data_IF_624663031102
#
_entry.id   IF_624663031102
#
_cell.length_a   1.000
_cell.length_b   1.000
_cell.length_c   1.000
_cell.angle_alpha   90.00
_cell.angle_beta   90.00
_cell.angle_gamma   90.00
#
_symmetry.space_group_name_H-M   'P 1'
#
loop_
_entity.id
_entity.type
_entity.pdbx_description
1 polymer ?
#
# COMPACT_ATOMS: atom_id res chain seq x y z
N UNK A 1 36.34 34.49 62.30
CA UNK A 1 35.38 33.74 61.26
C UNK A 1 34.10 33.84 62.22
N UNK A 2 32.80 34.22 61.23
CA UNK A 2 31.80 34.68 61.71
C UNK A 2 30.92 33.29 61.53
N UNK A 3 30.57 32.74 62.19
CA UNK A 3 29.42 31.59 62.36
C UNK A 3 27.95 32.14 62.53
N UNK A 4 28.14 32.18 61.12
CA UNK A 4 26.60 32.67 61.38
C UNK A 4 25.80 31.14 61.48
N UNK A 5 24.36 31.51 62.08
CA UNK A 5 23.48 30.20 62.32
C UNK A 5 22.63 29.76 60.88
N UNK A 6 22.80 28.97 60.10
CA UNK A 6 21.90 28.37 59.31
C UNK A 6 21.01 28.68 59.42
N UNK A 7 19.94 29.05 58.89
CA UNK A 7 18.04 29.82 59.27
C UNK A 7 17.95 28.47 58.94
N UNK A 8 17.00 27.86 59.52
CA UNK A 8 15.89 27.12 59.32
C UNK A 8 15.13 27.25 58.12
N UNK A 9 15.28 26.87 56.63
CA UNK A 9 14.08 26.85 55.69
C UNK A 9 13.08 26.71 56.68
N UNK A 10 12.09 26.79 56.88
CA UNK A 10 10.62 26.17 57.02
C UNK A 10 9.85 25.93 55.82
N UNK A 11 9.85 24.37 55.84
CA UNK A 11 8.77 24.09 54.48
C UNK A 11 8.21 24.67 54.29
N UNK A 12 8.54 25.50 52.93
CA UNK A 12 6.99 25.91 52.34
C UNK A 12 5.69 25.16 52.20
N UNK A 13 5.11 25.53 53.30
CA UNK A 13 3.42 24.89 52.44
C UNK A 13 3.32 24.46 51.46
N UNK A 14 3.22 23.19 50.73
CA UNK A 14 3.32 22.58 49.39
C UNK A 14 1.44 22.77 49.31
N UNK A 15 1.08 24.07 48.51
CA UNK A 15 -0.37 24.38 48.27
C UNK A 15 -0.95 23.40 47.37
N UNK A 16 -1.91 22.33 47.51
CA UNK A 16 -2.49 21.55 46.86
C UNK A 16 -3.18 21.47 45.17
N UNK A 17 -2.55 20.52 44.29
CA UNK A 17 -3.35 21.08 43.61
C UNK A 17 -4.54 20.82 42.90
N UNK A 18 -5.04 21.95 41.80
CA UNK A 18 -6.22 22.02 41.55
C UNK A 18 -7.66 20.76 41.43
N UNK A 19 -8.49 20.65 41.92
CA UNK A 19 -9.65 19.71 41.47
C UNK A 19 -9.48 19.78 39.88
N UNK A 20 -9.78 18.54 39.67
CA UNK A 20 -9.88 18.41 38.41
C UNK A 20 -11.10 19.09 37.61
N UNK A 21 -12.13 19.53 37.53
CA UNK A 21 -13.07 20.50 37.49
C UNK A 21 -12.87 21.57 36.94
N UNK A 22 -11.74 22.35 37.99
CA UNK A 22 -11.15 23.69 37.43
C UNK A 22 -9.68 23.60 37.16
N UNK A 23 -9.51 22.83 37.08
CA UNK A 23 -7.72 22.48 36.53
C UNK A 23 -6.91 22.36 35.22
N UNK A 24 -6.70 23.46 35.21
CA UNK A 24 -6.33 23.97 33.53
C UNK A 24 -5.57 22.65 32.96
N UNK A 25 -4.40 22.04 33.33
CA UNK A 25 -4.59 20.54 32.90
C UNK A 25 -5.84 20.01 32.41
N UNK A 26 -6.81 19.58 33.14
CA UNK A 26 -7.73 18.92 32.72
C UNK A 26 -8.71 18.92 31.41
N UNK A 27 -8.42 20.36 31.50
CA UNK A 27 -9.03 21.29 30.23
C UNK A 27 -8.13 21.40 28.87
N UNK A 28 -6.97 21.05 29.27
CA UNK A 28 -6.30 20.75 28.18
C UNK A 28 -6.20 19.42 27.79
N UNK A 29 -6.03 18.40 28.48
CA UNK A 29 -6.41 17.47 28.34
C UNK A 29 -7.81 16.74 27.33
N UNK A 30 -8.81 17.27 27.83
CA UNK A 30 -9.89 17.31 27.16
C UNK A 30 -10.22 18.45 25.70
N UNK A 31 -9.30 19.06 25.57
CA UNK A 31 -9.38 19.85 24.14
C UNK A 31 -8.34 19.16 23.14
N UNK A 32 -7.13 18.15 23.91
CA UNK A 32 -6.69 17.39 22.56
C UNK A 32 -7.31 16.32 22.47
N UNK A 33 -8.38 15.85 23.40
CA UNK A 33 -8.62 14.37 22.97
C UNK A 33 -9.64 14.47 21.84
N UNK A 34 -10.24 16.03 22.09
CA UNK A 34 -10.81 16.08 20.74
C UNK A 34 -10.07 16.53 19.53
N UNK A 35 -8.84 17.30 19.60
CA UNK A 35 -8.17 17.73 18.49
C UNK A 35 -7.78 16.18 17.81
N UNK A 36 -7.47 15.39 18.79
CA UNK A 36 -6.81 14.44 18.11
C UNK A 36 -7.73 13.12 17.64
N UNK A 37 -9.00 13.41 17.98
CA UNK A 37 -10.11 12.60 17.43
C UNK A 37 -10.81 12.95 16.10
N UNK A 38 -10.21 14.17 15.77
CA UNK A 38 -10.40 15.27 14.33
C UNK A 38 -9.32 14.55 13.21
N UNK A 39 -8.13 14.73 14.39
CA UNK A 39 -6.86 14.12 13.30
C UNK A 39 -7.15 13.09 13.20
N UNK A 40 -7.00 12.01 13.64
CA UNK A 40 -7.35 10.99 13.39
C UNK A 40 -8.43 10.37 12.62
N UNK A 41 -9.44 10.84 11.78
CA UNK A 41 -10.42 11.13 11.01
C UNK A 41 -9.83 12.04 9.85
N UNK A 42 -8.74 12.27 9.57
CA UNK A 42 -8.11 13.05 8.53
C UNK A 42 -8.06 14.35 8.85
N UNK A 43 -8.88 15.15 9.94
CA UNK A 43 -8.94 16.71 9.58
C UNK A 43 -8.13 17.61 10.95
N UNK A 44 -7.31 18.88 10.02
CA UNK A 44 -6.94 19.33 10.94
C UNK A 44 -7.28 20.12 12.15
N UNK A 45 -7.43 20.55 12.86
CA UNK A 45 -8.63 21.29 14.04
C UNK A 45 -7.41 22.61 14.48
N UNK A 46 -7.23 23.26 13.42
CA UNK A 46 -5.92 24.19 13.32
C UNK A 46 -6.90 25.35 14.11
N UNK A 47 -7.85 25.57 14.46
CA UNK A 47 -8.74 26.64 15.20
C UNK A 47 -8.14 26.71 16.45
N UNK A 48 -8.91 24.77 16.56
CA UNK A 48 -8.95 24.67 18.13
C UNK A 48 -7.26 24.96 18.47
N UNK A 49 -6.35 24.36 17.74
CA UNK A 49 -5.07 24.14 18.25
C UNK A 49 -4.22 25.44 19.02
N UNK A 50 -4.54 26.71 17.42
CA UNK A 50 -4.22 27.75 18.01
C UNK A 50 -5.19 28.49 19.28
N UNK A 51 -6.43 27.91 19.74
CA UNK A 51 -7.13 28.64 20.62
C UNK A 51 -6.42 28.39 21.51
N UNK A 52 -6.30 26.76 21.91
CA UNK A 52 -5.44 26.17 23.15
C UNK A 52 -4.38 26.97 23.06
N UNK A 53 -3.16 27.13 22.48
CA UNK A 53 -1.82 27.92 22.47
C UNK A 53 -2.04 28.88 22.84
N UNK A 54 -3.34 30.18 22.22
CA UNK A 54 -3.55 31.55 23.16
C UNK A 54 -4.12 31.35 24.32
N UNK A 55 -4.71 30.23 24.76
CA UNK A 55 -4.96 29.66 25.89
C UNK A 55 -3.96 29.56 27.04
N UNK A 56 -3.47 28.77 26.23
CA UNK A 56 -2.21 28.77 27.09
C UNK A 56 -1.31 29.65 27.69
N UNK A 57 -0.83 30.40 26.79
CA UNK A 57 0.10 31.65 26.62
C UNK A 57 -0.83 32.87 27.71
N UNK A 58 -2.27 33.02 27.59
CA UNK A 58 -2.73 33.87 28.20
C UNK A 58 -2.49 33.62 29.68
N UNK A 59 -2.92 32.13 30.26
CA UNK A 59 -2.75 31.07 31.70
C UNK A 59 -1.25 32.04 32.26
N UNK A 60 0.09 31.59 31.54
CA UNK A 60 1.18 31.71 31.47
C UNK A 60 1.38 33.01 31.85
N UNK A 61 0.64 34.04 31.50
CA UNK A 61 0.80 35.70 31.70
C UNK A 61 0.35 35.84 32.64
N UNK A 62 -0.63 35.13 33.06
CA UNK A 62 -1.21 35.48 34.21
C UNK A 62 -1.13 34.99 35.67
N UNK A 63 -0.31 34.01 35.21
CA UNK A 63 0.23 33.33 36.84
C UNK A 63 1.76 33.92 36.77
N UNK A 64 2.39 34.14 36.00
CA UNK A 64 4.10 34.04 36.10
C UNK A 64 4.21 35.19 36.09
N UNK A 65 3.75 36.11 35.06
CA UNK A 65 4.17 37.64 34.66
C UNK A 65 3.44 38.72 35.77
N UNK A 66 1.77 38.54 35.56
CA UNK A 66 1.09 39.28 36.48
C UNK A 66 0.60 39.13 37.81
N UNK A 67 1.38 37.84 37.98
CA UNK A 67 1.10 37.20 39.49
C UNK A 67 -0.24 37.39 39.92
N UNK A 68 -0.94 37.05 38.96
CA UNK A 68 -2.53 37.31 39.69
C UNK A 68 -3.21 36.10 39.38
N UNK A 69 -2.72 34.87 39.42
CA UNK A 69 -3.65 33.67 39.91
C UNK A 69 -4.95 33.86 40.59
N UNK A 70 -5.42 32.79 40.17
CA UNK A 70 -6.96 32.67 40.40
C UNK A 70 -6.73 32.92 42.34
N UNK A 71 -8.19 33.36 43.20
CA UNK A 71 -7.62 33.80 44.57
C UNK A 71 -7.82 32.66 44.89
N UNK A 72 -8.02 31.22 44.85
CA UNK A 72 -8.32 30.06 45.45
C UNK A 72 -6.69 29.26 46.04
N UNK A 73 -6.59 28.81 46.70
CA UNK A 73 -5.15 28.40 47.24
C UNK A 73 -4.51 27.15 46.55
N UNK A 74 -4.55 26.99 45.81
CA UNK A 74 -3.91 25.82 44.78
C UNK A 74 -2.89 26.08 43.83
N UNK A 75 -1.93 25.02 43.89
CA UNK A 75 -1.05 25.55 43.15
C UNK A 75 -1.19 25.17 41.58
N UNK A 76 -1.58 26.54 41.36
CA UNK A 76 -1.72 27.14 39.70
C UNK A 76 -0.46 27.22 38.71
N UNK A 77 0.80 27.44 39.60
CA UNK A 77 2.01 27.21 38.28
C UNK A 77 2.17 25.72 38.28
N UNK A 78 2.27 24.82 39.28
CA UNK A 78 2.75 23.18 38.59
C UNK A 78 1.68 22.82 37.74
N UNK A 79 0.21 23.17 37.87
CA UNK A 79 -0.81 22.94 37.26
C UNK A 79 -1.13 23.16 35.46
N UNK A 80 -0.31 24.85 35.40
CA UNK A 80 0.39 24.94 34.36
C UNK A 80 1.40 24.29 33.70
N UNK A 81 2.34 23.76 34.67
CA UNK A 81 3.47 23.03 33.75
C UNK A 81 3.00 21.72 33.15
N UNK A 82 2.68 21.12 34.00
CA UNK A 82 1.40 19.22 33.35
C UNK A 82 0.97 20.19 32.20
N UNK A 83 -0.18 21.07 32.29
CA UNK A 83 -0.84 21.15 31.06
C UNK A 83 0.49 21.65 29.80
N UNK A 84 1.20 22.50 29.81
CA UNK A 84 2.24 22.87 29.02
C UNK A 84 2.73 21.58 28.52
N UNK A 85 3.32 20.58 29.26
CA UNK A 85 4.11 19.34 28.84
C UNK A 85 2.84 18.20 27.99
N UNK A 86 1.87 18.08 29.17
CA UNK A 86 0.75 17.48 27.81
C UNK A 86 0.68 18.07 26.64
N UNK A 87 0.41 19.77 26.43
CA UNK A 87 0.61 20.14 25.00
C UNK A 87 1.93 20.04 24.29
N UNK A 88 2.82 20.23 25.07
CA UNK A 88 4.40 19.81 24.26
C UNK A 88 4.75 18.72 23.46
N UNK A 89 3.77 17.59 24.43
CA UNK A 89 4.05 16.02 24.41
C UNK A 89 2.93 15.96 22.66
N UNK A 90 1.59 16.12 22.85
CA UNK A 90 0.59 16.34 22.04
C UNK A 90 1.18 16.74 20.27
N UNK A 91 1.64 18.00 20.62
CA UNK A 91 2.19 18.69 19.50
C UNK A 91 3.29 17.55 18.64
N UNK A 92 3.94 17.30 19.50
CA UNK A 92 5.47 16.23 19.04
C UNK A 92 4.32 15.27 18.41
N UNK A 93 3.80 14.20 19.08
CA UNK A 93 3.02 13.22 18.83
C UNK A 93 2.28 13.03 17.35
N UNK A 94 1.65 14.80 17.44
CA UNK A 94 0.59 14.75 15.79
C UNK A 94 1.63 15.43 14.84
N UNK A 95 2.82 15.73 15.09
CA UNK A 95 4.05 16.64 14.02
C UNK A 95 4.65 14.59 13.30
N UNK A 96 5.16 14.38 13.98
CA UNK A 96 6.08 12.71 13.57
C UNK A 96 5.20 11.73 13.43
N UNK A 97 3.58 11.90 13.84
CA UNK A 97 2.82 11.28 13.00
C UNK A 97 2.13 11.55 11.42
N UNK A 98 1.85 12.92 11.39
CA UNK A 98 1.67 13.61 10.35
C UNK A 98 2.81 13.43 9.38
N UNK A 99 3.66 13.25 9.49
CA UNK A 99 5.09 13.08 8.88
C UNK A 99 5.14 11.69 8.20
N UNK A 100 4.78 10.24 9.25
CA UNK A 100 4.57 8.95 9.18
C UNK A 100 3.41 9.06 8.13
N UNK A 101 2.26 9.59 7.81
CA UNK A 101 1.13 9.37 7.34
C UNK A 101 1.74 9.77 5.70
N UNK A 102 2.41 11.01 5.64
CA UNK A 102 3.01 11.54 4.15
C UNK A 102 3.75 10.88 3.53
N UNK A 103 4.56 10.35 4.61
CA UNK A 103 5.65 9.23 4.07
C UNK A 103 4.95 7.84 3.32
N UNK A 104 3.66 7.33 4.42
CA UNK A 104 3.24 5.76 4.08
C UNK A 104 2.09 6.63 2.82
N UNK A 105 1.87 7.81 2.68
CA UNK A 105 1.44 8.10 1.31
C UNK A 105 2.47 8.03 0.14
N UNK A 106 3.49 8.38 0.05
CA UNK A 106 4.68 8.67 -0.79
C UNK A 106 5.00 7.35 -1.45
N UNK A 107 4.73 6.40 -0.07
CA UNK A 107 5.40 4.84 -0.49
C UNK A 107 4.20 4.25 -0.84
N UNK A 108 2.79 4.85 -1.37
CA UNK A 108 2.10 3.89 -1.96
C UNK A 108 1.78 4.63 -3.36
N UNK A 109 2.31 5.64 -3.38
CA UNK A 109 2.30 6.91 -4.93
C UNK A 109 3.07 6.29 -5.56
N UNK A 110 4.55 5.87 -5.28
CA UNK A 110 5.71 5.46 -5.16
C UNK A 110 5.55 3.62 -5.83
N UNK A 111 4.69 2.70 -4.98
CA UNK A 111 4.20 1.58 -5.26
C UNK A 111 3.52 1.48 -6.23
N UNK A 112 2.36 2.28 -6.24
CA UNK A 112 1.22 2.05 -7.93
C UNK A 112 1.69 2.23 -8.75
N UNK A 113 3.06 3.53 -9.29
CA UNK A 113 3.40 3.89 -10.14
C UNK A 113 4.45 2.86 -10.61
N UNK A 114 5.51 2.55 -9.66
CA UNK A 114 6.58 1.04 -10.39
C UNK A 114 5.72 0.31 -10.33
N UNK A 115 4.74 -0.38 -9.94
CA UNK A 115 3.74 -1.87 -9.66
C UNK A 115 3.24 -1.70 -11.52
N UNK A 116 2.53 -0.58 -12.09
CA UNK A 116 1.86 -0.28 -13.38
C UNK A 116 3.07 -0.54 -14.32
N UNK A 117 3.97 0.54 -14.24
CA UNK A 117 5.40 0.65 -15.12
C UNK A 117 5.58 -1.14 -15.49
N UNK A 118 5.95 -1.94 -14.00
CA UNK A 118 6.84 -3.03 -14.13
C UNK A 118 6.00 -4.05 -14.76
N UNK A 119 4.47 -3.73 -14.33
CA UNK A 119 3.46 -4.96 -15.01
C UNK A 119 3.48 -4.46 -16.03
N UNK A 120 3.66 -3.52 -16.84
CA UNK A 120 3.61 -3.55 -18.40
C UNK A 120 4.35 -3.87 -19.07
N UNK A 121 5.84 -3.62 -18.54
CA UNK A 121 7.13 -4.03 -19.13
C UNK A 121 6.74 -5.45 -19.25
N UNK A 122 6.67 -5.87 -18.28
CA UNK A 122 6.79 -7.88 -18.16
C UNK A 122 5.79 -8.05 -19.03
N UNK A 123 5.00 -7.85 -18.96
CA UNK A 123 3.41 -7.80 -19.97
C UNK A 123 3.84 -8.10 -21.29
N UNK A 124 4.00 -6.73 -21.61
CA UNK A 124 4.93 -6.46 -22.97
C UNK A 124 5.74 -8.04 -23.54
N UNK A 125 7.14 -8.27 -22.15
CA UNK A 125 7.97 -9.05 -22.88
C UNK A 125 7.51 -10.43 -22.75
N UNK A 126 6.89 -10.62 -21.96
CA UNK A 126 5.99 -12.00 -22.36
C UNK A 126 5.33 -12.34 -23.65
N UNK A 127 4.34 -11.02 -24.04
CA UNK A 127 3.76 -11.06 -24.87
C UNK A 127 4.47 -11.41 -26.39
N UNK A 128 5.63 -10.28 -26.63
CA UNK A 128 6.27 -10.92 -27.33
C UNK A 128 7.38 -11.68 -27.51
N UNK A 129 7.31 -12.70 -26.63
CA UNK A 129 8.12 -13.93 -26.75
C UNK A 129 7.16 -14.88 -27.39
N UNK A 130 6.11 -15.03 -26.17
CA UNK A 130 5.17 -15.97 -26.75
C UNK A 130 4.72 -15.74 -28.36
N UNK A 131 4.03 -14.50 -28.91
CA UNK A 131 4.12 -14.35 -29.97
C UNK A 131 5.70 -15.12 -31.40
N UNK A 132 6.52 -14.79 -30.85
CA UNK A 132 8.04 -15.51 -31.20
C UNK A 132 7.84 -16.70 -31.56
N UNK A 133 7.35 -17.63 -30.40
CA UNK A 133 7.41 -19.19 -29.85
C UNK A 133 6.21 -19.45 -30.53
N UNK A 134 5.14 -19.20 -30.39
CA UNK A 134 3.85 -19.79 -30.71
C UNK A 134 3.79 -19.29 -32.26
N UNK A 135 3.87 -17.97 -32.78
CA UNK A 135 3.74 -17.66 -34.23
C UNK A 135 4.84 -18.22 -35.13
N UNK A 136 6.06 -18.61 -35.03
CA UNK A 136 6.85 -19.19 -35.53
C UNK A 136 6.20 -20.87 -35.72
N UNK A 137 5.86 -21.54 -34.46
CA UNK A 137 5.25 -22.54 -34.58
C UNK A 137 3.90 -23.01 -35.51
N UNK A 138 3.32 -21.52 -35.29
CA UNK A 138 2.11 -21.46 -36.12
C UNK A 138 2.44 -21.96 -37.83
N UNK A 139 3.63 -20.45 -38.24
CA UNK A 139 3.74 -20.56 -39.09
C UNK A 139 4.75 -21.85 -40.22
N UNK A 140 5.62 -22.68 -39.37
CA UNK A 140 5.87 -24.10 -39.36
C UNK A 140 4.65 -25.11 -39.86
N UNK A 141 3.66 -24.80 -39.21
CA UNK A 141 2.38 -25.94 -39.10
C UNK A 141 1.91 -25.66 -40.49
N UNK A 142 1.69 -24.20 -40.74
CA UNK A 142 1.16 -23.74 -41.94
C UNK A 142 1.60 -24.01 -43.20
N UNK A 143 2.70 -23.98 -43.15
CA UNK A 143 3.86 -24.60 -44.34
C UNK A 143 3.24 -26.10 -44.67
N UNK A 144 2.90 -26.95 -43.72
CA UNK A 144 2.92 -28.41 -43.98
C UNK A 144 1.34 -28.41 -44.12
N UNK A 145 0.26 -27.17 -43.53
CA UNK A 145 -1.37 -27.31 -44.13
C UNK A 145 -1.13 -26.82 -45.41
N UNK A 146 -0.51 -25.66 -46.08
CA UNK A 146 -0.67 -24.68 -47.15
C UNK A 146 -0.83 -25.76 -48.26
N UNK A 147 0.28 -27.28 -48.30
CA UNK A 147 0.96 -27.84 -49.50
C UNK A 147 1.79 -27.32 -49.86
N UNK A 148 2.68 -26.30 -49.57
CA UNK A 148 3.71 -26.11 -50.03
C UNK A 148 4.88 -27.13 -49.75
N UNK A 149 4.13 -28.19 -49.06
CA UNK A 149 5.22 -29.21 -49.28
C UNK A 149 4.46 -30.39 -50.37
N UNK A 150 4.93 -30.81 -51.23
CA UNK A 150 4.45 -31.69 -52.14
C UNK A 150 3.65 -32.93 -51.55
N UNK A 151 3.84 -34.01 -50.83
CA UNK A 151 3.52 -34.94 -50.33
C UNK A 151 3.79 -34.88 -48.75
N UNK A 152 2.94 -34.31 -48.15
CA UNK A 152 3.15 -34.28 -46.27
C UNK A 152 2.83 -35.39 -45.66
N UNK A 153 3.57 -35.87 -44.84
CA UNK A 153 3.44 -37.46 -44.35
C UNK A 153 2.30 -37.45 -43.72
N UNK A 154 0.82 -38.06 -43.59
CA UNK A 154 -0.25 -38.01 -42.90
C UNK A 154 0.01 -37.62 -41.18
N UNK A 155 0.98 -38.55 -40.53
CA UNK A 155 1.25 -37.76 -39.02
C UNK A 155 2.03 -35.88 -38.94
N UNK A 156 2.44 -35.75 -39.76
CA UNK A 156 2.85 -34.43 -40.15
C UNK A 156 1.46 -33.37 -40.12
N UNK A 157 0.70 -34.06 -41.06
CA UNK A 157 -0.45 -33.54 -41.38
C UNK A 157 -1.39 -33.00 -39.69
N UNK A 158 -1.16 -34.51 -39.26
CA UNK A 158 -1.81 -34.41 -38.01
C UNK A 158 -1.52 -33.68 -36.89
N UNK A 159 0.01 -33.37 -36.72
CA UNK A 159 1.18 -32.80 -36.01
C UNK A 159 0.42 -30.89 -36.01
N UNK A 160 0.87 -30.97 -37.35
CA UNK A 160 0.85 -29.55 -37.71
C UNK A 160 -1.09 -29.00 -37.31
N UNK A 161 -2.27 -29.71 -37.47
CA UNK A 161 -3.60 -29.41 -36.91
C UNK A 161 -3.21 -29.15 -35.65
N UNK A 162 -2.51 -30.12 -34.79
CA UNK A 162 -3.01 -30.51 -33.45
C UNK A 162 -1.98 -29.13 -32.67
N UNK A 163 -0.54 -28.16 -33.37
CA UNK A 163 0.51 -27.67 -32.90
C UNK A 163 -0.45 -25.83 -33.19
N UNK A 164 -1.16 -26.04 -34.67
CA UNK A 164 -1.97 -24.64 -34.69
C UNK A 164 -2.91 -24.57 -33.39
N UNK A 165 -3.33 -25.26 -33.26
CA UNK A 165 -4.90 -25.70 -32.20
C UNK A 165 -4.36 -25.24 -30.85
N UNK A 166 -2.98 -25.62 -30.89
CA UNK A 166 -2.39 -25.81 -29.26
C UNK A 166 -1.75 -24.31 -29.12
N UNK A 167 -0.96 -24.00 -30.02
CA UNK A 167 -0.84 -22.33 -30.25
C UNK A 167 -1.80 -21.49 -29.97
N UNK A 168 -2.77 -21.32 -30.68
CA UNK A 168 -3.56 -20.53 -31.00
C UNK A 168 -4.33 -20.23 -29.29
N UNK A 169 -4.90 -21.95 -28.92
CA UNK A 169 -5.43 -21.61 -27.80
C UNK A 169 -4.17 -21.15 -26.10
N UNK A 170 -3.09 -21.69 -26.59
CA UNK A 170 -2.10 -21.11 -25.73
C UNK A 170 -1.59 -19.09 -25.73
N UNK A 171 -1.85 -18.77 -27.04
CA UNK A 171 -1.69 -17.18 -26.94
C UNK A 171 -3.21 -17.01 -26.45
N UNK A 172 -4.66 -17.40 -26.86
CA UNK A 172 -5.05 -17.02 -26.00
C UNK A 172 -5.43 -16.81 -24.42
N UNK A 173 -4.73 -17.92 -24.04
CA UNK A 173 -5.01 -18.10 -22.44
C UNK A 173 -4.31 -16.89 -21.78
N UNK A 174 -2.90 -16.70 -22.56
CA UNK A 174 -1.41 -15.64 -22.28
C UNK A 174 -2.31 -14.51 -22.16
N UNK A 175 -3.29 -13.95 -23.46
CA UNK A 175 -3.67 -12.52 -23.80
C UNK A 175 -4.63 -12.10 -22.40
N UNK A 176 -5.71 -13.07 -22.06
CA UNK A 176 -6.78 -13.32 -21.16
C UNK A 176 -5.78 -13.43 -19.99
N UNK A 177 -4.71 -13.96 -19.48
CA UNK A 177 -4.33 -13.46 -18.40
C UNK A 177 -3.69 -12.33 -18.13
N UNK A 178 -3.00 -11.86 -19.07
CA UNK A 178 -2.13 -10.66 -18.76
C UNK A 178 -3.46 -9.30 -18.98
N UNK A 179 -4.88 -9.76 -19.40
CA UNK A 179 -5.34 -9.07 -19.65
C UNK A 179 -6.46 -8.68 -18.36
N UNK A 180 -6.65 -9.77 -17.33
CA UNK A 180 -7.32 -9.86 -16.23
C UNK A 180 -6.51 -9.07 -14.87
N UNK A 181 -4.84 -9.51 -15.48
CA UNK A 181 -3.83 -9.16 -14.38
C UNK A 181 -4.44 -7.60 -14.55
N UNK A 182 -4.15 -6.81 -16.12
CA UNK A 182 -3.97 -5.47 -16.08
C UNK A 182 -5.51 -4.72 -15.55
N UNK A 183 -6.46 -5.16 -15.81
CA UNK A 183 -7.62 -4.77 -15.13
C UNK A 183 -7.82 -4.91 -13.87
N UNK A 184 -7.42 -5.63 -12.91
CA UNK A 184 -7.53 -5.77 -11.66
C UNK A 184 -6.23 -4.99 -11.63
N UNK A 185 -5.44 -4.74 -11.87
CA UNK A 185 -4.18 -3.75 -10.95
C UNK A 185 -4.73 -2.06 -11.02
N UNK A 186 -5.72 -2.14 -13.02
CA UNK A 186 -5.85 -0.50 -12.55
C UNK A 186 -6.83 -0.04 -11.57
N UNK A 187 -7.90 -1.20 -11.32
CA UNK A 187 -9.23 -1.01 -10.38
C UNK A 187 -8.36 -0.99 -9.00
N UNK A 188 -7.68 -1.98 -8.82
CA UNK A 188 -6.65 -1.77 -7.57
C UNK A 188 -6.12 -0.85 -7.32
N UNK A 189 -5.20 0.06 -8.15
CA UNK A 189 -4.71 1.32 -8.37
C UNK A 189 -5.50 2.50 -8.08
N UNK A 190 -6.37 2.67 -8.59
CA UNK A 190 -7.48 3.46 -9.02
C UNK A 190 -8.26 3.57 -7.56
N UNK A 191 -8.17 2.68 -6.80
CA UNK A 191 -9.06 2.58 -5.33
C UNK A 191 -8.44 2.84 -4.44
N UNK A 192 -7.02 2.61 -4.36
CA UNK A 192 -5.51 3.08 -3.51
C UNK A 192 -6.18 4.56 -3.85
N UNK A 193 -5.76 4.48 -4.97
CA UNK A 193 -5.81 6.65 -4.80
C UNK A 193 -6.80 6.88 -4.49
N UNK A 194 -7.68 6.83 -4.73
CA UNK A 194 -9.29 7.01 -4.62
C UNK A 194 -8.95 7.46 -2.79
N UNK A 195 -8.95 5.68 -1.96
CA UNK A 195 -8.80 6.10 -0.53
C UNK A 195 -7.88 7.43 -0.45
N UNK A 196 -6.14 7.37 -1.22
CA UNK A 196 -5.81 8.15 -0.78
C UNK A 196 -5.86 10.00 -1.27
N UNK A 197 -6.68 10.23 -2.35
CA UNK A 197 -6.98 11.46 -2.99
C UNK A 197 -8.16 11.59 -1.57
N UNK A 198 -7.95 12.71 -0.37
CA UNK A 198 -8.69 13.13 0.24
C UNK A 198 -8.44 13.00 1.47
N UNK A 199 -9.15 13.45 2.27
CA UNK A 199 -8.79 13.21 4.24
C UNK A 199 -8.83 11.85 4.48
N UNK A 200 -7.65 11.48 4.58
CA UNK A 200 -6.97 10.21 4.34
C UNK A 200 -7.39 10.03 5.97
N UNK A 201 -8.37 8.97 6.42
CA UNK A 201 -8.72 8.54 8.12
C UNK A 201 -7.73 7.60 7.96
N UNK A 202 -6.56 7.08 9.14
CA UNK A 202 -5.83 6.86 9.48
C UNK A 202 -6.14 5.22 9.13
N UNK A 203 -7.12 5.29 10.00
CA UNK A 203 -7.60 3.71 9.59
C UNK A 203 -7.74 2.66 8.65
N UNK A 204 -8.20 3.93 7.36
CA UNK A 204 -8.66 3.49 6.07
C UNK A 204 -6.97 2.88 5.49
N UNK A 205 -5.36 3.84 5.88
CA UNK A 205 -4.47 3.71 5.34
C UNK A 205 -3.91 2.54 5.64
N UNK A 206 -3.87 2.03 7.50
CA UNK A 206 -3.36 0.52 7.31
C UNK A 206 -4.41 -0.21 7.24
N UNK A 207 -5.51 -0.08 6.55
CA UNK A 207 -6.32 -1.12 5.76
C UNK A 207 -5.98 -1.66 4.41
N UNK A 208 -5.62 -0.78 3.47
CA UNK A 208 -5.02 -0.66 2.10
C UNK A 208 -4.37 -2.37 1.85
N UNK A 209 -3.41 -2.39 2.93
CA UNK A 209 -2.80 -4.30 2.62
C UNK A 209 -3.76 -5.42 2.35
N UNK A 210 -4.47 -4.93 3.41
CA UNK A 210 -5.77 -5.97 3.50
C UNK A 210 -6.81 -6.17 2.68
N UNK A 211 -7.19 -4.99 1.81
CA UNK A 211 -7.63 -5.02 0.76
C UNK A 211 -7.23 -5.17 -0.79
N UNK A 212 -5.95 -4.98 -0.39
CA UNK A 212 -5.08 -5.61 -1.46
C UNK A 212 -4.96 -7.34 -1.60
N UNK A 213 -4.60 -7.89 -0.10
CA UNK A 213 -4.84 -9.23 -0.24
C UNK A 213 -6.43 -9.80 -0.85
N UNK A 214 -7.19 -9.15 -0.15
CA UNK A 214 -8.52 -9.67 -0.48
C UNK A 214 -8.76 -9.27 -1.52
N UNK A 215 -8.76 -8.52 -2.69
CA UNK A 215 -8.99 -7.91 -4.30
C UNK A 215 -8.08 -8.81 -4.72
N UNK A 216 -6.88 -8.36 -4.86
CA UNK A 216 -5.63 -8.50 -5.83
C UNK A 216 -5.56 -10.23 -5.99
N UNK A 217 -5.28 -10.79 -4.72
CA UNK A 217 -4.62 -12.29 -4.78
C UNK A 217 -5.91 -13.18 -5.66
N UNK A 218 -6.82 -12.98 -5.60
CA UNK A 218 -8.24 -14.19 -6.25
C UNK A 218 -7.42 -13.91 -7.81
N UNK A 219 -7.69 -12.78 -8.39
CA UNK A 219 -7.17 -12.47 -9.74
C UNK A 219 -5.82 -12.83 -10.42
N UNK A 220 -4.96 -12.52 -9.45
CA UNK A 220 -3.82 -12.80 -9.72
C UNK A 220 -3.29 -14.43 -9.90
N UNK A 221 -4.16 -15.23 -8.89
CA UNK A 221 -4.00 -16.55 -8.73
C UNK A 221 -4.60 -16.79 -10.30
N UNK A 222 -6.12 -16.62 -11.02
CA UNK A 222 -6.13 -16.77 -11.93
C UNK A 222 -5.51 -16.48 -13.12
N UNK A 223 -5.15 -15.33 -13.25
CA UNK A 223 -4.41 -15.15 -14.50
C UNK A 223 -2.93 -15.71 -14.46
N UNK A 224 -1.89 -16.16 -13.50
CA UNK A 224 -1.02 -16.78 -13.06
C UNK A 224 -1.31 -18.26 -13.64
N UNK A 225 -2.45 -18.93 -13.25
CA UNK A 225 -3.11 -20.15 -13.88
C UNK A 225 -3.18 -20.28 -15.34
N UNK A 226 -3.49 -19.19 -15.81
CA UNK A 226 -3.66 -19.09 -17.26
C UNK A 226 -2.67 -18.62 -17.85
N UNK A 227 -1.55 -17.70 -17.73
CA UNK A 227 -0.21 -17.67 -18.30
C UNK A 227 0.59 -18.87 -17.88
N UNK A 228 0.70 -19.86 -16.84
CA UNK A 228 1.25 -20.78 -16.77
C UNK A 228 1.00 -22.02 -17.45
N UNK A 229 -0.40 -21.86 -17.17
CA UNK A 229 -1.15 -22.84 -17.98
C UNK A 229 -0.84 -22.87 -19.76
N UNK A 230 -0.71 -21.67 -20.03
CA UNK A 230 -0.31 -21.10 -21.54
C UNK A 230 0.92 -22.09 -22.03
N UNK A 231 1.99 -22.13 -21.47
CA UNK A 231 2.78 -22.37 -21.05
C UNK A 231 2.98 -24.24 -20.86
N UNK A 232 2.50 -24.46 -20.42
CA UNK A 232 1.94 -25.83 -20.13
C UNK A 232 1.46 -26.55 -21.62
N UNK A 233 0.71 -25.53 -21.60
CA UNK A 233 -0.20 -26.54 -22.55
C UNK A 233 0.22 -26.33 -24.20
N UNK A 234 1.35 -25.50 -24.39
CA UNK A 234 2.19 -25.43 -25.52
C UNK A 234 3.09 -26.70 -25.15
N UNK A 235 3.99 -26.76 -24.22
CA UNK A 235 5.29 -26.93 -23.97
C UNK A 235 4.68 -29.12 -23.93
N UNK A 236 3.50 -29.19 -23.07
CA UNK A 236 2.90 -30.54 -23.51
C UNK A 236 2.33 -30.96 -25.09
N UNK A 237 2.19 -30.02 -25.64
CA UNK A 237 1.26 -30.42 -26.79
C UNK A 237 2.72 -30.73 -28.22
N UNK A 238 4.28 -29.64 -27.75
CA UNK A 238 5.21 -29.91 -28.50
C UNK A 238 5.90 -31.37 -28.18
N UNK A 239 5.59 -31.73 -27.22
CA UNK A 239 5.86 -32.83 -26.93
C UNK A 239 5.61 -33.83 -27.05
N UNK A 240 4.11 -34.21 -27.17
CA UNK A 240 3.51 -34.84 -28.14
C UNK A 240 3.57 -35.31 -29.53
N UNK A 241 3.40 -33.58 -30.15
CA UNK A 241 3.90 -33.46 -31.07
C UNK A 241 5.22 -34.02 -31.70
N UNK A 242 6.15 -33.75 -30.88
CA UNK A 242 7.40 -34.67 -31.35
C UNK A 242 7.41 -36.05 -31.02
N UNK A 243 6.99 -36.21 -30.32
CA UNK A 243 6.83 -38.29 -30.02
C UNK A 243 6.54 -38.85 -31.12
N UNK A 244 4.91 -38.06 -31.49
CA UNK A 244 4.35 -38.71 -32.99
C UNK A 244 4.87 -38.89 -33.50
N UNK A 245 5.60 -37.34 -34.27
CA UNK A 245 6.41 -37.64 -35.60
C UNK A 245 8.01 -38.19 -35.43
N UNK A 246 8.42 -38.90 -34.00
CA UNK A 246 9.47 -40.00 -33.90
C UNK A 246 9.22 -41.52 -34.00
N UNK A 247 8.03 -41.40 -33.56
CA UNK A 247 7.40 -42.84 -33.23
C UNK A 247 6.33 -43.30 -34.85
N UNK A 248 5.78 -42.59 -35.26
CA UNK A 248 5.23 -42.73 -36.48
C UNK A 248 6.38 -43.16 -37.77
N UNK A 249 6.21 -44.32 -38.32
CA UNK A 249 7.25 -44.51 -39.19
C UNK A 249 7.08 -43.58 -40.82
N UNK A 250 8.41 -42.86 -40.55
CA UNK A 250 8.09 -41.86 -41.94
C UNK A 250 8.44 -42.91 -43.66
N UNK A 251 8.04 -41.98 -44.39
CA UNK A 251 8.28 -42.55 -45.71
C UNK A 251 9.86 -42.69 -46.14
N UNK A 252 11.00 -43.15 -44.95
CA UNK A 252 12.44 -43.75 -45.42
C UNK A 252 12.03 -44.91 -44.49
N UNK A 253 11.38 -45.70 -43.89
CA UNK A 253 11.09 -46.95 -43.24
C UNK A 253 10.95 -48.20 -44.35
N UNK A 254 11.15 -47.69 -45.29
CA UNK A 254 11.41 -49.13 -46.10
C UNK A 254 12.76 -49.01 -47.08
N UNK A 255 13.48 -49.55 -47.06
CA UNK A 255 14.89 -50.22 -48.25
C UNK A 255 13.92 -50.00 -49.58
#
# INVERSE_FOLDING_TARGET
MSDLPEVPTLPTPQLPLPPSEISFRNHVEQEWERIIRFWKNGWADESRLSNLESLIEFERVKIFDNKMPDSRPFDWGTDWIQAKHVHDFNVDVVKNRKQHVDDVKKMWFEWTERSYTYFSDVSLEALKSMVLIDGAAIIAALTVLSGQIAQPWHAAVLVAKLTVFTSVVSLLMMGIGHSVLFLRMDELVSRVRSVLIGHTKHNKLYAIPRYLKRYGHPATQLANLLIFGSIAVFGISAFFSALILLLAAGPSALP
#
